data_IF_293434387795
#
_entry.id   IF_293434387795
#
_cell.length_a   1.000
_cell.length_b   1.000
_cell.length_c   1.000
_cell.angle_alpha   90.00
_cell.angle_beta   90.00
_cell.angle_gamma   90.00
#
_symmetry.space_group_name_H-M   'P 1'
#
loop_
_entity.id
_entity.type
_entity.pdbx_description
1 polymer ?
#
# COMPACT_ATOMS: atom_id res chain seq x y z
N UNK A 1 -8.64 -25.03 -6.18
CA UNK A 1 -8.91 -23.99 -5.85
C UNK A 1 -7.86 -23.44 -6.08
N UNK A 2 -7.65 -22.41 -6.79
CA UNK A 2 -6.55 -21.46 -7.20
C UNK A 2 -6.58 -20.71 -5.64
N UNK A 3 -6.08 -20.15 -4.55
CA UNK A 3 -5.81 -19.27 -3.55
C UNK A 3 -5.93 -18.44 -4.52
N UNK A 4 -6.31 -16.75 -4.47
CA UNK A 4 -5.78 -15.28 -4.88
C UNK A 4 -4.59 -15.24 -4.73
N UNK A 5 -4.21 -14.92 -5.67
CA UNK A 5 -2.69 -14.58 -6.20
C UNK A 5 -2.36 -13.45 -4.75
N UNK A 6 -1.79 -14.04 -3.97
CA UNK A 6 -1.43 -13.03 -2.92
C UNK A 6 -0.18 -12.72 -2.68
N UNK A 7 0.33 -12.09 -1.73
CA UNK A 7 1.58 -11.33 -1.29
C UNK A 7 2.75 -12.47 -0.77
N UNK A 8 2.07 -13.50 -0.60
CA UNK A 8 2.71 -14.80 0.45
C UNK A 8 3.25 -15.23 -0.54
N UNK A 9 3.28 -15.45 -1.80
CA UNK A 9 3.61 -15.88 -2.92
C UNK A 9 5.59 -15.78 -2.74
N UNK A 10 5.91 -14.10 -2.33
CA UNK A 10 6.97 -13.81 -2.69
C UNK A 10 7.81 -14.17 -1.38
N UNK A 11 6.69 -14.32 -0.53
CA UNK A 11 7.88 -14.93 0.75
C UNK A 11 8.00 -16.38 0.69
N UNK A 12 7.21 -17.55 -0.18
CA UNK A 12 7.14 -19.10 -0.32
C UNK A 12 8.38 -18.54 -1.17
N UNK A 13 8.16 -18.05 -2.09
CA UNK A 13 9.49 -17.89 -3.35
C UNK A 13 10.92 -18.01 -2.98
N UNK A 14 11.14 -17.50 -1.43
CA UNK A 14 12.04 -16.56 -0.76
C UNK A 14 12.28 -15.04 -1.34
N UNK A 15 11.63 -14.81 -2.47
CA UNK A 15 11.64 -13.20 -2.88
C UNK A 15 11.92 -12.04 -2.16
N UNK A 16 10.66 -12.44 -0.97
CA UNK A 16 10.49 -11.05 0.51
C UNK A 16 10.94 -11.88 1.56
N UNK A 17 12.24 -11.00 2.10
CA UNK A 17 12.34 -10.73 3.19
C UNK A 17 12.37 -10.27 4.71
N UNK A 18 11.39 -8.80 4.04
CA UNK A 18 10.58 -7.92 5.18
C UNK A 18 9.34 -7.75 4.34
N UNK A 19 8.75 -7.39 5.43
CA UNK A 19 6.97 -6.93 5.35
C UNK A 19 7.13 -5.50 6.10
N UNK A 20 6.51 -4.22 5.75
CA UNK A 20 6.01 -3.27 6.90
C UNK A 20 4.59 -3.37 6.52
N UNK A 21 3.54 -3.16 7.44
CA UNK A 21 2.07 -3.47 7.30
C UNK A 21 1.68 -3.22 8.91
N UNK A 22 0.10 -3.40 8.65
CA UNK A 22 -0.27 -2.69 10.00
C UNK A 22 -1.20 -4.06 10.84
N UNK A 23 -1.49 -5.53 9.20
CA UNK A 23 -2.03 -6.48 10.08
C UNK A 23 -0.76 -7.74 9.22
N UNK A 24 -0.01 -8.33 9.90
CA UNK A 24 0.92 -9.71 8.71
C UNK A 24 0.21 -10.41 9.33
N UNK A 25 -0.54 -11.03 10.15
CA UNK A 25 -1.42 -12.14 9.72
C UNK A 25 -3.20 -11.84 9.79
N UNK A 26 -3.84 -12.54 8.85
CA UNK A 26 -5.76 -12.84 9.24
C UNK A 26 -5.97 -13.29 10.31
N UNK A 27 -6.92 -12.53 11.10
CA UNK A 27 -6.93 -12.99 12.40
C UNK A 27 -7.29 -14.38 12.77
N UNK A 28 -7.97 -14.94 12.19
CA UNK A 28 -8.86 -16.15 12.35
C UNK A 28 -8.49 -17.18 11.11
N UNK A 29 -7.17 -17.63 10.71
CA UNK A 29 -7.18 -18.38 9.55
C UNK A 29 -6.10 -19.69 9.97
N UNK A 30 -6.57 -20.50 9.82
CA UNK A 30 -5.45 -21.80 10.25
C UNK A 30 -6.04 -22.85 8.49
N UNK A 31 -4.74 -22.72 7.79
CA UNK A 31 -3.79 -22.62 8.12
C UNK A 31 -2.77 -21.38 8.36
N UNK A 32 -1.47 -21.13 8.81
CA UNK A 32 -0.75 -20.43 8.92
C UNK A 32 -0.22 -19.81 7.43
N UNK A 33 -0.38 -18.25 7.16
CA UNK A 33 -0.51 -17.76 6.33
C UNK A 33 1.13 -18.00 5.88
N UNK A 34 1.74 -17.46 4.36
CA UNK A 34 3.15 -17.33 4.27
C UNK A 34 3.79 -16.98 4.79
N UNK A 35 3.59 -15.83 5.23
CA UNK A 35 4.30 -14.47 5.71
C UNK A 35 3.95 -14.81 7.34
N UNK A 36 3.37 -15.56 7.65
CA UNK A 36 3.42 -15.52 9.40
C UNK A 36 4.20 -16.77 9.37
N UNK A 37 4.26 -17.64 8.60
CA UNK A 37 5.29 -19.14 8.94
C UNK A 37 6.80 -18.29 8.52
N UNK A 38 7.06 -18.04 7.28
CA UNK A 38 8.00 -16.93 6.86
C UNK A 38 8.80 -16.30 8.54
N UNK A 39 7.74 -15.04 9.17
CA UNK A 39 8.01 -15.37 10.24
C UNK A 39 8.68 -15.56 11.41
N UNK A 40 7.95 -16.87 11.93
CA UNK A 40 7.85 -17.71 12.89
C UNK A 40 9.10 -18.56 12.80
N UNK A 41 9.75 -18.77 11.08
CA UNK A 41 10.80 -19.57 11.21
C UNK A 41 11.71 -18.43 10.59
N UNK A 42 12.18 -17.40 10.98
CA UNK A 42 12.84 -16.57 11.16
C UNK A 42 13.48 -16.05 9.74
N UNK A 43 12.92 -16.55 8.85
CA UNK A 43 13.21 -16.29 7.44
C UNK A 43 12.72 -14.62 6.88
N UNK A 44 11.56 -14.23 7.64
CA UNK A 44 10.92 -13.00 7.03
C UNK A 44 11.40 -11.66 8.67
N UNK A 45 11.47 -10.26 8.54
CA UNK A 45 11.34 -9.10 9.05
C UNK A 45 9.93 -9.08 9.12
N UNK A 46 9.17 -8.60 9.87
CA UNK A 46 7.72 -7.85 10.26
C UNK A 46 7.98 -6.58 11.52
N UNK A 47 7.53 -5.66 10.13
CA UNK A 47 7.59 -4.17 10.52
C UNK A 47 6.66 -4.05 10.77
N UNK A 48 5.33 -3.83 12.20
CA UNK A 48 3.85 -3.66 12.08
C UNK A 48 4.05 -1.94 12.34
N UNK A 49 3.34 -1.36 11.72
CA UNK A 49 3.06 0.03 11.73
C UNK A 49 1.38 0.17 11.74
N UNK A 50 0.86 1.30 12.61
CA UNK A 50 -0.35 1.57 12.79
C UNK A 50 -0.91 2.08 11.21
N UNK A 51 -1.96 1.61 10.92
CA UNK A 51 -2.55 1.08 9.63
C UNK A 51 -2.64 3.11 9.31
N UNK A 52 -3.63 4.15 9.99
CA UNK A 52 -3.13 5.33 10.03
C UNK A 52 -1.83 5.62 9.70
N UNK A 53 -1.04 5.20 10.26
CA UNK A 53 0.65 5.90 10.12
C UNK A 53 1.28 5.52 9.00
N UNK A 54 1.17 4.14 8.49
CA UNK A 54 1.72 3.74 7.34
C UNK A 54 0.60 4.61 5.97
N UNK A 55 -0.26 4.55 5.84
CA UNK A 55 -0.96 5.42 5.07
C UNK A 55 -0.23 6.78 5.04
N UNK A 56 0.14 7.42 5.71
CA UNK A 56 0.29 9.11 5.80
C UNK A 56 2.09 8.37 5.94
N UNK A 57 2.60 7.74 6.01
CA UNK A 57 3.95 7.72 5.75
C UNK A 57 4.11 7.52 3.79
N UNK A 58 3.39 6.50 3.55
CA UNK A 58 3.08 6.55 2.32
C UNK A 58 2.84 8.04 1.37
N UNK A 59 1.49 8.95 1.95
CA UNK A 59 1.37 9.68 1.67
C UNK A 59 2.08 11.17 1.27
N UNK A 60 3.11 10.88 2.57
CA UNK A 60 4.20 11.97 2.59
C UNK A 60 5.20 11.92 1.80
N UNK A 61 5.36 11.06 1.38
CA UNK A 61 6.53 10.52 -0.01
C UNK A 61 6.37 10.94 -0.85
N UNK A 62 4.90 10.59 -1.58
CA UNK A 62 4.20 11.31 -2.67
C UNK A 62 4.09 12.32 -2.51
N UNK A 63 3.84 13.05 -1.36
CA UNK A 63 4.41 14.74 -1.39
C UNK A 63 5.61 15.07 -1.07
N UNK A 64 6.70 14.42 -1.01
CA UNK A 64 8.26 14.98 -0.98
C UNK A 64 8.22 15.42 0.69
N UNK A 65 7.87 15.38 1.19
CA UNK A 65 7.55 15.62 2.58
C UNK A 65 8.23 14.10 3.38
N UNK A 66 9.58 14.49 4.11
CA UNK A 66 10.57 13.25 4.46
C UNK A 66 9.83 12.90 6.02
N UNK A 67 9.33 13.25 6.58
CA UNK A 67 8.53 13.44 8.08
C UNK A 67 7.44 13.81 8.59
N UNK A 68 6.73 13.53 9.24
CA UNK A 68 5.94 14.04 10.58
C UNK A 68 5.87 13.60 11.54
N UNK A 69 5.05 14.45 12.66
CA UNK A 69 4.79 13.57 13.81
C UNK A 69 3.47 13.04 13.92
N UNK A 70 3.14 12.50 14.80
CA UNK A 70 1.81 11.84 15.01
C UNK A 70 1.84 11.38 16.58
N UNK A 71 0.71 11.31 17.18
CA UNK A 71 0.56 11.09 18.38
C UNK A 71 0.51 9.55 18.63
N UNK A 72 -0.04 8.91 17.29
CA UNK A 72 -0.45 6.96 17.05
C UNK A 72 0.83 6.53 17.74
N UNK A 73 0.25 5.17 18.43
CA UNK A 73 1.72 4.70 18.95
C UNK A 73 2.44 5.13 20.12
N UNK A 74 2.21 6.54 20.86
CA UNK A 74 2.88 6.88 21.96
C UNK A 74 2.83 5.70 23.13
N UNK A 75 3.72 5.61 24.02
CA UNK A 75 3.36 4.36 24.93
C UNK A 75 3.49 2.94 24.56
N UNK A 76 3.39 2.89 23.35
CA UNK A 76 3.58 1.52 22.93
C UNK A 76 4.92 0.77 22.63
N UNK A 77 5.25 -0.49 22.22
CA UNK A 77 6.23 -0.66 21.50
C UNK A 77 6.54 -0.34 20.52
N UNK A 78 5.85 0.33 19.55
CA UNK A 78 5.94 1.52 18.57
C UNK A 78 6.83 2.45 18.41
N UNK A 79 6.57 3.23 19.63
CA UNK A 79 7.36 3.81 19.84
C UNK A 79 8.82 4.01 20.03
N UNK A 80 9.70 2.62 20.07
CA UNK A 80 10.84 2.11 20.42
C UNK A 80 11.85 2.95 19.28
N UNK A 81 12.98 3.39 20.30
CA UNK A 81 13.87 3.95 19.06
C UNK A 81 13.58 4.93 18.08
N UNK A 82 12.40 5.49 18.20
CA UNK A 82 11.58 6.88 17.53
C UNK A 82 11.84 8.38 18.44
N UNK A 83 11.67 9.42 17.62
CA UNK A 83 12.42 10.62 18.30
C UNK A 83 11.12 11.36 19.17
N UNK A 84 10.90 11.42 20.07
CA UNK A 84 9.61 12.23 20.86
C UNK A 84 9.86 13.81 21.07
N UNK A 85 8.72 14.39 20.80
CA UNK A 85 8.36 15.69 20.75
C UNK A 85 7.06 16.33 21.31
N UNK A 86 6.59 17.06 21.87
CA UNK A 86 5.73 17.46 22.46
C UNK A 86 5.56 18.93 21.76
N UNK A 87 4.19 18.99 21.34
CA UNK A 87 3.31 20.52 20.55
C UNK A 87 1.90 20.14 21.64
N UNK A 88 1.93 21.35 22.31
CA UNK A 88 0.98 21.79 23.03
C UNK A 88 0.61 20.95 24.01
N UNK A 89 1.36 20.42 25.06
CA UNK A 89 1.08 19.43 25.96
C UNK A 89 1.27 17.97 25.61
N UNK A 90 0.95 17.94 24.43
CA UNK A 90 0.75 16.16 23.99
C UNK A 90 2.29 15.53 22.98
N UNK A 91 2.75 14.62 23.74
CA UNK A 91 3.63 13.60 23.38
C UNK A 91 3.46 13.18 21.67
N UNK A 92 4.17 13.33 20.76
CA UNK A 92 4.19 12.93 19.35
C UNK A 92 5.31 12.07 18.90
N UNK A 93 5.60 11.07 18.06
CA UNK A 93 6.26 10.72 17.90
C UNK A 93 6.87 10.93 16.35
N UNK A 94 7.82 10.95 16.05
CA UNK A 94 8.51 11.33 14.55
C UNK A 94 8.23 9.94 13.84
N UNK A 95 8.01 9.77 12.53
CA UNK A 95 7.90 9.17 11.48
C UNK A 95 8.21 9.73 10.16
N UNK A 96 8.78 8.71 9.97
CA UNK A 96 9.50 8.83 8.65
C UNK A 96 8.73 8.28 7.14
N UNK A 97 8.60 9.22 6.09
CA UNK A 97 8.15 9.15 4.82
C UNK A 97 8.68 7.82 4.01
N UNK A 98 7.43 7.06 3.26
CA UNK A 98 7.91 5.69 3.21
C UNK A 98 7.80 5.82 1.68
N UNK A 99 8.35 5.82 0.54
CA UNK A 99 8.69 5.71 -0.91
C UNK A 99 8.96 4.11 -1.57
N UNK A 100 8.76 3.92 -2.27
CA UNK A 100 8.98 2.52 -3.04
C UNK A 100 9.37 2.91 -4.48
N UNK A 101 10.51 2.03 -4.80
CA UNK A 101 10.96 1.46 -6.61
C UNK A 101 9.58 1.31 -7.52
N UNK A 102 8.59 0.49 -6.82
CA UNK A 102 7.17 0.25 -7.45
C UNK A 102 6.10 -0.27 -6.45
N UNK A 103 5.08 0.71 -7.36
CA UNK A 103 3.68 0.41 -6.87
C UNK A 103 2.81 -0.40 -7.34
N UNK A 104 2.24 -1.52 -6.97
CA UNK A 104 1.37 -2.13 -7.52
C UNK A 104 0.38 -1.93 -7.26
N UNK A 105 -0.53 -1.40 -7.62
CA UNK A 105 -2.13 -0.86 -7.54
C UNK A 105 -2.62 -1.24 -8.39
N UNK A 106 -4.38 -1.25 -7.84
CA UNK A 106 -5.55 -1.29 -8.74
C UNK A 106 -6.80 -0.54 -8.62
N UNK A 107 -6.77 -0.47 -10.05
CA UNK A 107 -8.16 0.74 -9.81
C UNK A 107 -9.54 0.25 -10.51
N UNK A 108 -10.88 0.56 -10.90
CA UNK A 108 -11.55 0.11 -11.51
C UNK A 108 -11.38 0.51 -13.17
N UNK A 109 -10.99 1.46 -13.53
CA UNK A 109 -11.11 2.08 -14.79
C UNK A 109 -9.46 2.90 -15.02
N UNK A 110 -9.19 2.25 -16.14
CA UNK A 110 -7.94 3.75 -16.83
C UNK A 110 -8.49 4.29 -18.23
N UNK A 111 -7.97 5.21 -17.87
CA UNK A 111 -8.61 5.97 -19.48
C UNK A 111 -6.38 5.52 -20.50
N UNK A 112 -6.46 5.50 -21.52
CA UNK A 112 -5.25 4.94 -21.90
C UNK A 112 -3.97 6.06 -21.97
N UNK A 113 -4.36 7.00 -21.45
CA UNK A 113 -3.48 7.55 -20.64
C UNK A 113 -2.57 7.31 -19.44
N UNK A 114 -3.78 6.51 -18.36
CA UNK A 114 -3.44 6.62 -17.22
C UNK A 114 -4.23 7.37 -16.25
N UNK A 115 -4.95 7.83 -16.48
CA UNK A 115 -6.17 8.51 -15.33
C UNK A 115 -6.69 7.38 -14.53
N UNK A 116 -7.05 7.54 -13.61
CA UNK A 116 -7.35 6.62 -13.27
C UNK A 116 -8.97 6.65 -12.09
N UNK A 117 -9.81 5.76 -12.23
CA UNK A 117 -10.73 5.96 -11.26
C UNK A 117 -11.29 4.16 -10.53
N UNK A 118 -11.42 4.95 -9.21
CA UNK A 118 -11.74 3.72 -8.37
C UNK A 118 -13.12 4.13 -8.04
N UNK A 119 -13.74 2.03 -7.62
CA UNK A 119 -14.39 1.76 -7.05
C UNK A 119 -14.46 1.36 -5.79
N UNK A 120 -15.06 1.22 -4.30
CA UNK A 120 -15.48 0.82 -3.43
C UNK A 120 -14.21 1.27 -2.05
N UNK A 121 -13.73 0.75 -1.63
CA UNK A 121 -12.67 0.18 -1.00
C UNK A 121 -11.15 0.69 -1.59
N UNK A 122 -10.89 0.27 -2.86
CA UNK A 122 -9.97 0.19 -3.61
C UNK A 122 -9.37 1.63 -3.77
N UNK A 123 -10.17 2.84 -3.12
CA UNK A 123 -9.75 4.22 -2.61
C UNK A 123 -8.90 4.77 -1.58
N UNK A 124 -8.77 3.45 -1.13
CA UNK A 124 -7.89 3.18 0.41
C UNK A 124 -6.08 3.84 -0.01
N UNK A 125 -5.94 2.96 -0.13
CA UNK A 125 -4.21 2.92 0.19
C UNK A 125 -4.13 3.03 -2.01
N UNK A 126 -4.75 2.98 -2.90
CA UNK A 126 -4.39 3.11 -4.01
C UNK A 126 -3.51 4.03 -4.81
N UNK A 127 -4.49 5.37 -4.27
CA UNK A 127 -4.17 6.53 -4.75
C UNK A 127 -2.98 7.41 -4.25
N UNK A 128 -2.78 6.78 -2.59
CA UNK A 128 -1.23 7.23 -2.33
C UNK A 128 -0.42 6.43 -2.92
N UNK A 129 -0.32 5.22 -2.90
CA UNK A 129 0.86 4.42 -3.20
C UNK A 129 1.14 4.92 -4.78
N UNK A 130 0.19 5.37 -5.41
CA UNK A 130 0.71 5.84 -6.93
C UNK A 130 1.55 6.83 -6.63
N UNK A 131 1.51 7.73 -5.72
CA UNK A 131 2.27 9.10 -5.83
C UNK A 131 3.34 8.81 -5.05
N UNK A 132 4.19 7.45 -4.64
CA UNK A 132 5.03 7.51 -3.66
C UNK A 132 5.90 6.30 -4.40
N UNK A 133 5.82 5.90 -5.56
CA UNK A 133 6.26 5.09 -6.17
C UNK A 133 7.62 5.93 -7.26
N UNK A 134 8.41 5.01 -7.43
CA UNK A 134 9.32 5.53 -9.05
C UNK A 134 8.13 5.15 -10.17
N UNK A 135 8.14 3.89 -10.13
CA UNK A 135 7.30 2.96 -10.91
C UNK A 135 5.87 2.34 -10.60
N UNK A 136 4.55 2.80 -11.21
CA UNK A 136 3.22 2.44 -10.58
C UNK A 136 3.09 1.75 -11.89
N UNK A 137 2.35 0.72 -11.49
CA UNK A 137 1.80 -0.55 -12.45
C UNK A 137 0.70 -0.86 -11.68
N UNK A 138 -0.79 0.12 -12.90
CA UNK A 138 -1.52 -1.01 -12.29
C UNK A 138 -2.71 -1.48 -13.11
N UNK A 139 -3.29 -2.28 -12.41
CA UNK A 139 -4.39 -3.55 -12.68
C UNK A 139 -5.57 -2.73 -13.10
N UNK A 140 -6.21 -2.81 -14.08
CA UNK A 140 -7.39 -2.18 -14.22
C UNK A 140 -8.94 -3.39 -14.61
N UNK A 141 -9.98 -3.04 -14.33
CA UNK A 141 -11.33 -4.21 -14.86
C UNK A 141 -11.54 -3.34 -16.63
N UNK A 142 -11.38 -2.37 -16.61
CA UNK A 142 -11.36 -2.01 -17.39
C UNK A 142 -10.90 -0.65 -18.25
N UNK A 143 -9.82 -0.64 -19.35
CA UNK A 143 -9.01 0.08 -20.60
C UNK A 143 -10.14 1.29 -21.25
N UNK A 144 -10.64 2.73 -21.15
CA UNK A 144 -11.33 3.40 -22.19
C UNK A 144 -10.60 4.01 -22.57
N UNK A 145 -10.68 4.72 -23.89
CA UNK A 145 -10.60 5.76 -24.56
C UNK A 145 -10.31 7.10 -23.56
N UNK A 146 -9.51 7.63 -23.94
CA UNK A 146 -9.66 9.15 -23.57
C UNK A 146 -10.72 10.10 -23.21
N UNK A 147 -11.35 10.34 -22.30
CA UNK A 147 -12.66 11.11 -22.37
C UNK A 147 -13.67 9.93 -21.76
N UNK A 148 -13.64 8.85 -21.97
CA UNK A 148 -14.28 7.66 -20.97
C UNK A 148 -14.35 7.49 -19.42
N UNK A 149 -13.60 8.63 -19.03
CA UNK A 149 -13.81 8.61 -17.28
C UNK A 149 -13.94 10.23 -17.41
N UNK A 150 -15.46 10.49 -16.89
CA UNK A 150 -15.52 11.58 -16.76
C UNK A 150 -14.17 12.50 -15.97
N UNK A 151 -13.95 13.52 -16.30
CA UNK A 151 -13.35 14.07 -15.68
C UNK A 151 -13.34 14.76 -14.12
N UNK A 152 -14.39 15.13 -13.96
CA UNK A 152 -15.01 14.93 -12.21
C UNK A 152 -14.75 13.97 -11.49
N UNK A 153 -14.31 12.67 -12.24
CA UNK A 153 -14.10 11.34 -11.14
C UNK A 153 -12.65 10.88 -12.11
N UNK A 154 -12.01 11.24 -12.23
CA UNK A 154 -10.40 11.22 -12.08
C UNK A 154 -9.99 11.43 -11.13
N UNK A 155 -9.21 10.30 -10.11
CA UNK A 155 -8.97 9.97 -8.68
C UNK A 155 -7.43 9.64 -8.64
N UNK A 156 -6.97 9.78 -9.65
CA UNK A 156 -5.23 9.65 -9.78
C UNK A 156 -4.75 10.11 -10.99
N UNK A 157 -3.97 10.79 -11.59
CA UNK A 157 -3.95 11.67 -13.27
C UNK A 157 -2.74 10.63 -13.08
N UNK A 158 -2.55 10.69 -14.55
CA UNK A 158 -2.05 9.47 -15.75
C UNK A 158 -0.42 10.02 -15.06
N UNK A 159 -0.12 11.54 -14.62
CA UNK A 159 0.97 11.92 -14.03
C UNK A 159 2.11 10.53 -13.33
N UNK A 160 1.33 9.90 -12.73
CA UNK A 160 1.69 8.63 -11.83
C UNK A 160 1.52 7.47 -12.11
N UNK A 161 1.26 7.52 -13.48
CA UNK A 161 0.96 6.05 -13.96
C UNK A 161 1.67 5.48 -15.19
N UNK A 162 2.73 4.81 -14.80
CA UNK A 162 3.83 3.87 -15.99
C UNK A 162 3.18 3.25 -16.78
N UNK A 163 2.22 1.93 -16.07
CA UNK A 163 1.86 0.95 -16.85
C UNK A 163 0.62 0.66 -16.27
N UNK A 164 -0.20 0.30 -17.06
CA UNK A 164 -2.00 -0.18 -17.59
C UNK A 164 -1.72 -2.02 -17.80
N UNK A 165 -2.34 -2.28 -17.50
CA UNK A 165 -2.77 -3.99 -16.98
C UNK A 165 -4.06 -4.15 -17.01
N UNK A 166 -4.81 -4.58 -17.85
CA UNK A 166 -5.97 -5.18 -18.06
C UNK A 166 -6.23 -6.49 -17.37
N UNK A 167 -6.95 -6.80 -16.64
CA UNK A 167 -7.58 -8.12 -16.16
C UNK A 167 -8.23 -8.87 -16.83
N UNK A 168 -7.75 -10.48 -16.96
CA UNK A 168 -8.54 -10.90 -17.75
C UNK A 168 -10.25 -11.02 -17.31
N UNK A 169 -11.06 -11.17 -18.08
CA UNK A 169 -12.28 -11.60 -17.93
C UNK A 169 -12.38 -13.46 -17.31
N UNK A 170 -13.18 -13.20 -16.05
CA UNK A 170 -12.74 -14.26 -15.30
C UNK A 170 -11.57 -15.21 -14.09
N UNK A 171 -10.44 -13.51 -14.37
CA UNK A 171 -9.22 -13.74 -12.91
C UNK A 171 -10.58 -13.75 -11.41
N UNK A 172 -9.92 -14.09 -10.52
CA UNK A 172 -10.51 -14.14 -9.34
C UNK A 172 -10.06 -12.67 -9.08
N UNK A 173 -11.40 -12.30 -8.35
CA UNK A 173 -11.02 -10.54 -6.99
C UNK A 173 -10.00 -10.99 -6.28
N UNK A 174 -9.26 -10.10 -5.76
CA UNK A 174 -8.06 -10.12 -4.76
C UNK A 174 -9.27 -10.20 -3.48
#
# INVERSE_FOLDING_TARGET
HLDPIDHGMFFESGQATKITCSFPVPGTTNPLSEIERAWREGRAEVDIVPQGTLIERIRSAGAGVPAFYTPTGVGTPVAEGKEHRDFDGRTYLLETALSADYALIRAQKADTRGNLQYTGTSRAFNPAMATAAKVTIVEVDEIVEVGGIDPERVETLSTYVNRIVQREAGDPLP
#
